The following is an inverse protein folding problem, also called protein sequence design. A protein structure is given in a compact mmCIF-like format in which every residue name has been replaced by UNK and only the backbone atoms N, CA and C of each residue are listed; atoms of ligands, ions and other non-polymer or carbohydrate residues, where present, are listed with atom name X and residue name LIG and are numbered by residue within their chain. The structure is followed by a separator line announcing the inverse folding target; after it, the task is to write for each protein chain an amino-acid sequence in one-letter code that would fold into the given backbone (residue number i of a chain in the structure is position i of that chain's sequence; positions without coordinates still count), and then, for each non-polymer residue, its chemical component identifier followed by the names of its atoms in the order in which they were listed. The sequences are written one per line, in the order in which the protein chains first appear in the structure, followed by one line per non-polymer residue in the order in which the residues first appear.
data_IF_205279003168
#
_entry.id   IF_205279003168
#
_cell.length_a   1.000
_cell.length_b   1.000
_cell.length_c   1.000
_cell.angle_alpha   90.00
_cell.angle_beta   90.00
_cell.angle_gamma   90.00
#
_symmetry.space_group_name_H-M   'P 1'
#
loop_
_entity.id
_entity.type
_entity.pdbx_description
1 polymer ?
#
# COMPACT_ATOMS: atom_id res chain seq x y z
N UNK A 1 21.85 12.17 -17.36
CA UNK A 1 21.14 10.11 -16.97
C UNK A 1 19.80 10.40 -16.45
N UNK A 2 18.71 9.58 -17.33
CA UNK A 2 17.37 9.77 -16.72
C UNK A 2 17.32 8.60 -15.67
N UNK A 3 17.00 9.51 -14.80
CA UNK A 3 16.97 9.09 -13.38
C UNK A 3 16.41 7.91 -13.13
N UNK A 4 16.45 6.37 -12.75
CA UNK A 4 15.82 5.24 -12.84
C UNK A 4 14.39 4.95 -12.28
N UNK A 5 13.70 4.41 -12.15
CA UNK A 5 12.44 3.90 -11.57
C UNK A 5 12.43 3.33 -10.54
N UNK A 6 13.44 2.48 -9.94
CA UNK A 6 13.64 2.29 -8.62
C UNK A 6 13.52 3.09 -7.27
N UNK A 7 14.94 4.42 -7.98
CA UNK A 7 15.30 5.35 -7.20
C UNK A 7 14.03 6.18 -7.22
N UNK A 8 13.21 6.38 -8.34
CA UNK A 8 12.25 7.30 -7.93
C UNK A 8 10.86 6.57 -7.06
N UNK A 9 10.93 5.32 -7.16
CA UNK A 9 10.01 4.82 -6.07
C UNK A 9 10.37 5.11 -4.92
N UNK A 10 12.04 4.46 -4.40
CA UNK A 10 12.21 4.87 -3.25
C UNK A 10 12.05 5.98 -2.63
N UNK A 11 12.25 7.02 -3.52
CA UNK A 11 12.05 8.80 -3.22
C UNK A 11 10.62 8.88 -2.71
N UNK A 12 9.67 8.33 -3.40
CA UNK A 12 7.97 8.40 -3.23
C UNK A 12 8.02 7.66 -1.68
N UNK A 13 8.60 6.74 -1.53
CA UNK A 13 8.56 5.92 -0.35
C UNK A 13 9.04 6.61 1.04
N UNK A 14 10.18 7.46 0.78
CA UNK A 14 10.93 7.80 1.67
C UNK A 14 9.93 9.15 1.81
N UNK A 15 9.54 10.08 0.74
CA UNK A 15 9.20 11.67 1.33
C UNK A 15 7.52 11.04 1.65
N UNK A 16 6.56 10.28 1.29
CA UNK A 16 5.63 9.66 1.99
C UNK A 16 5.44 8.98 3.39
N UNK A 17 6.68 8.29 3.81
CA UNK A 17 7.20 7.98 5.57
C UNK A 17 7.53 9.36 5.91
N UNK A 18 8.01 9.92 5.99
CA UNK A 18 8.77 11.31 5.94
C UNK A 18 7.17 12.56 6.43
N UNK A 19 6.30 12.22 5.67
CA UNK A 19 5.16 13.03 5.68
C UNK A 19 4.10 12.36 6.64
N UNK A 20 4.14 10.96 6.88
CA UNK A 20 2.99 10.34 7.70
C UNK A 20 4.01 10.80 8.93
N UNK A 21 4.86 10.79 9.31
CA UNK A 21 5.75 11.17 10.11
C UNK A 21 5.32 12.02 11.05
N UNK A 22 5.59 13.18 10.17
CA UNK A 22 5.29 14.73 10.24
C UNK A 22 3.86 14.71 11.11
N UNK A 23 2.84 14.29 10.06
CA UNK A 23 1.64 14.13 10.66
C UNK A 23 1.36 13.24 11.49
N UNK A 24 1.45 12.16 12.21
CA UNK A 24 1.35 11.44 13.28
C UNK A 24 1.85 11.92 14.72
N UNK A 25 2.82 13.39 14.27
CA UNK A 25 3.58 13.89 15.41
C UNK A 25 2.53 15.05 16.28
N UNK A 26 1.60 15.47 15.31
CA UNK A 26 0.47 16.23 15.44
C UNK A 26 -0.92 15.67 16.12
N UNK A 27 -1.05 14.14 15.72
CA UNK A 27 -1.57 13.46 16.82
C UNK A 27 -1.49 12.58 17.91
N UNK A 28 -2.84 12.74 18.64
CA UNK A 28 -3.23 12.28 20.63
C UNK A 28 -2.51 10.79 20.07
N UNK A 29 -1.54 10.24 21.44
CA UNK A 29 -1.62 9.28 21.53
C UNK A 29 -2.64 7.47 20.86
N UNK A 30 -3.58 8.21 21.34
CA UNK A 30 -4.47 7.20 21.03
C UNK A 30 -5.17 6.88 19.29
N UNK A 31 -5.09 8.64 19.05
CA UNK A 31 -5.23 8.39 17.38
C UNK A 31 -3.82 8.04 16.62
N UNK A 32 -2.72 8.25 17.32
CA UNK A 32 -1.69 7.41 16.58
C UNK A 32 -1.90 5.53 16.71
N UNK A 33 -1.89 4.82 17.72
CA UNK A 33 -2.35 3.85 17.99
C UNK A 33 -3.01 3.22 17.16
N UNK A 34 -4.32 4.09 16.64
CA UNK A 34 -5.14 3.62 15.67
C UNK A 34 -5.05 3.47 14.17
N UNK A 35 -3.40 4.17 13.95
CA UNK A 35 -3.25 4.41 12.22
C UNK A 35 -1.61 3.53 12.52
N UNK A 36 -2.12 1.90 12.33
CA UNK A 36 -0.54 1.45 12.34
C UNK A 36 0.68 1.43 11.53
N UNK A 37 0.04 1.76 10.17
CA UNK A 37 0.04 2.10 8.69
C UNK A 37 -0.25 2.94 8.24
N UNK A 38 0.82 3.24 6.89
CA UNK A 38 1.07 3.99 5.79
C UNK A 38 0.74 3.47 4.33
N UNK A 39 0.24 3.93 3.36
CA UNK A 39 0.05 3.30 2.37
C UNK A 39 0.32 4.32 0.80
N UNK A 40 0.53 5.66 1.31
CA UNK A 40 0.39 6.91 0.35
C UNK A 40 1.80 6.58 -0.51
N UNK A 41 2.35 6.18 0.10
CA UNK A 41 4.21 6.05 -0.62
C UNK A 41 3.72 4.80 -2.15
N UNK A 42 3.01 3.72 -1.18
CA UNK A 42 2.81 2.69 -2.21
C UNK A 42 1.56 3.00 -2.89
N UNK A 43 0.81 4.00 -2.87
CA UNK A 43 0.11 4.25 -3.92
C UNK A 43 0.40 5.07 -4.91
N UNK A 44 1.14 6.11 -4.49
CA UNK A 44 1.90 6.74 -5.37
C UNK A 44 2.62 6.34 -6.32
N UNK A 45 3.74 4.82 -5.87
CA UNK A 45 4.41 4.38 -6.18
C UNK A 45 3.69 3.02 -7.50
N UNK A 46 1.88 2.35 -7.01
CA UNK A 46 1.93 1.93 -8.12
C UNK A 46 1.41 2.87 -9.55
N UNK A 47 0.77 4.22 -9.08
CA UNK A 47 0.47 4.81 -10.19
C UNK A 47 1.21 5.48 -11.40
N UNK A 48 2.81 5.50 -10.43
CA UNK A 48 3.79 5.85 -11.40
C UNK A 48 4.17 4.73 -11.96
N UNK A 49 4.31 3.53 -11.56
CA UNK A 49 4.34 2.61 -12.43
C UNK A 49 3.89 1.63 -13.63
N UNK A 50 2.79 2.11 -12.93
CA UNK A 50 1.04 1.83 -14.02
C UNK A 50 1.48 2.79 -15.06
N UNK A 51 1.75 4.43 -15.25
CA UNK A 51 2.16 5.32 -16.47
C UNK A 51 3.01 4.62 -17.37
N UNK A 52 4.19 3.87 -16.30
CA UNK A 52 5.47 3.52 -17.10
C UNK A 52 5.70 2.26 -17.70
N UNK A 53 4.71 1.35 -17.33
CA UNK A 53 4.07 0.02 -18.03
C UNK A 53 2.98 0.42 -19.10
N UNK A 54 2.94 1.59 -19.48
CA UNK A 54 1.61 2.00 -20.68
C UNK A 54 0.33 1.97 -20.24
N UNK A 55 -0.42 2.04 -19.02
CA UNK A 55 -1.58 2.15 -18.30
C UNK A 55 -2.16 3.51 -19.10
N UNK A 56 -3.47 3.25 -19.52
CA UNK A 56 -3.95 5.03 -19.24
C UNK A 56 -4.53 5.35 -18.12
N UNK A 57 -5.39 6.14 -18.64
CA UNK A 57 -5.30 7.34 -17.70
C UNK A 57 -6.14 6.64 -16.93
N UNK A 58 -7.36 5.91 -17.57
CA UNK A 58 -8.96 5.24 -17.18
C UNK A 58 -8.43 4.19 -16.28
N UNK A 59 -7.24 3.55 -16.82
CA UNK A 59 -6.63 1.58 -16.25
C UNK A 59 -5.95 2.23 -15.08
N UNK A 60 -5.09 3.25 -14.62
CA UNK A 60 -4.72 3.62 -14.04
C UNK A 60 -5.50 3.94 -12.90
N UNK A 61 -6.06 4.86 -13.10
CA UNK A 61 -7.84 5.20 -12.22
C UNK A 61 -8.66 4.16 -11.48
N UNK A 62 -8.96 3.00 -12.76
CA UNK A 62 -9.18 2.15 -11.92
C UNK A 62 -8.40 1.08 -10.93
N UNK A 63 -7.30 0.94 -11.24
CA UNK A 63 -6.27 0.34 -10.73
C UNK A 63 -5.83 1.08 -9.11
N UNK A 64 -5.82 2.60 -8.74
CA UNK A 64 -6.44 3.04 -7.83
C UNK A 64 -7.35 3.29 -6.99
N UNK A 65 -8.61 3.40 -7.50
CA UNK A 65 -9.52 3.48 -6.79
C UNK A 65 -10.18 3.45 -5.74
N UNK A 66 -10.10 1.71 -5.91
CA UNK A 66 -10.09 1.16 -4.72
C UNK A 66 -9.27 1.19 -3.55
N UNK A 67 -7.85 2.12 -3.75
CA UNK A 67 -7.06 2.28 -2.40
C UNK A 67 -7.59 3.80 -2.03
N UNK A 68 -8.26 4.47 -2.72
CA UNK A 68 -8.67 5.61 -2.22
C UNK A 68 -9.81 5.40 -0.78
N UNK A 69 -10.56 4.50 -0.62
CA UNK A 69 -11.49 4.18 -0.32
C UNK A 69 -11.47 3.48 1.62
N UNK A 70 -10.85 4.36 2.14
CA UNK A 70 -10.26 3.40 3.72
C UNK A 70 -11.21 3.56 4.55
N UNK A 71 -12.45 2.63 4.56
CA UNK A 71 -13.28 2.77 5.71
C UNK A 71 -13.35 3.04 6.62
N UNK A 72 -12.00 3.01 7.42
CA UNK A 72 -11.98 4.55 8.97
C UNK A 72 -12.12 5.32 8.52
N UNK A 73 -11.76 6.37 7.14
CA UNK A 73 -11.41 7.15 7.19
C UNK A 73 -13.37 7.83 6.59
N UNK A 74 -13.68 7.07 5.94
CA UNK A 74 -15.05 6.85 5.34
C UNK A 74 -16.01 6.79 6.32
N UNK A 75 -15.38 6.44 7.46
CA UNK A 75 -16.47 6.25 8.86
C UNK A 75 -16.39 7.71 9.80
N UNK A 76 -15.52 8.24 9.48
CA UNK A 76 -15.08 8.98 10.35
C UNK A 76 -16.06 10.57 9.86
N UNK A 77 -16.25 10.85 8.16
CA UNK A 77 -16.85 11.23 7.21
C UNK A 77 -18.36 11.21 7.56
N UNK A 78 -18.83 10.07 7.78
CA UNK A 78 -19.99 9.43 7.78
C UNK A 78 -20.98 9.21 9.11
N UNK A 79 -20.12 8.67 9.91
CA UNK A 79 -21.20 8.39 11.29
C UNK A 79 -21.11 9.16 12.53
N UNK A 80 -19.77 9.99 12.67
CA UNK A 80 -20.20 10.99 13.61
C UNK A 80 -19.55 10.36 15.09
N UNK A 81 -19.14 11.56 15.85
CA UNK A 81 -18.78 11.52 17.40
C UNK A 81 -18.36 10.34 18.20
N UNK A 82 -18.59 8.83 17.57
CA UNK A 82 -17.61 7.60 18.34
C UNK A 82 -16.29 7.40 17.53
N UNK A 83 -15.31 7.10 18.62
CA UNK A 83 -14.59 6.35 18.03
C UNK A 83 -14.55 4.88 17.35
N UNK A 84 -14.44 4.57 16.11
CA UNK A 84 -13.93 2.70 15.51
C UNK A 84 -13.64 1.92 16.66
N UNK A 85 -14.19 0.93 16.78
CA UNK A 85 -13.55 -0.08 17.46
C UNK A 85 -11.95 -0.55 16.92
N UNK A 86 -11.37 -1.11 17.35
CA UNK A 86 -9.92 -1.17 16.88
C UNK A 86 -9.86 -2.16 15.98
N UNK A 87 -10.81 -2.98 15.93
CA UNK A 87 -11.38 -4.51 14.94
C UNK A 87 -11.58 -3.68 13.71
N UNK A 88 -12.72 -2.65 13.60
CA UNK A 88 -12.94 -1.89 12.43
C UNK A 88 -11.78 -1.92 11.88
N UNK A 89 -11.08 -0.69 12.34
CA UNK A 89 -9.91 0.10 12.28
C UNK A 89 -8.75 -1.24 11.48
N UNK A 90 -8.64 -2.11 11.98
CA UNK A 90 -7.88 -2.79 11.53
C UNK A 90 -8.79 -3.92 10.39
N UNK A 91 -9.56 -4.46 10.13
CA UNK A 91 -10.41 -4.76 9.11
C UNK A 91 -10.37 -3.82 7.85
N UNK A 92 -10.54 -2.24 8.21
CA UNK A 92 -10.03 -1.38 6.84
C UNK A 92 -8.74 -1.57 6.40
N UNK A 93 -7.75 -1.47 7.28
CA UNK A 93 -6.74 -2.00 6.43
C UNK A 93 -6.31 -2.91 5.95
N UNK A 94 -6.95 -4.46 6.80
CA UNK A 94 -6.46 -5.36 5.96
C UNK A 94 -7.39 -5.16 4.54
N UNK A 95 -8.70 -5.06 4.11
CA UNK A 95 -9.09 -4.38 3.00
C UNK A 95 -8.31 -3.97 2.13
N UNK A 96 -8.06 -3.21 2.45
CA UNK A 96 -7.44 -2.36 2.38
C UNK A 96 -5.92 -2.73 1.65
N UNK A 97 -4.77 -3.89 2.25
CA UNK A 97 -4.11 -4.62 1.54
C UNK A 97 -3.81 -5.39 0.80
N UNK A 98 -5.44 -6.33 0.67
CA UNK A 98 -5.83 -6.80 -0.58
C UNK A 98 -6.14 -6.40 -1.50
N UNK A 99 -7.01 -5.58 -1.59
CA UNK A 99 -7.26 -4.77 -2.91
C UNK A 99 -5.45 -4.27 -3.37
N UNK A 100 -4.58 -3.84 -2.57
CA UNK A 100 -3.13 -3.65 -3.02
C UNK A 100 -2.53 -4.67 -3.76
N UNK A 101 -2.64 -5.78 -3.07
CA UNK A 101 -2.07 -7.16 -3.23
C UNK A 101 -2.38 -7.53 -4.55
N UNK A 102 -3.84 -7.41 -4.74
CA UNK A 102 -4.32 -7.90 -6.11
C UNK A 102 -4.11 -6.82 -7.21
N UNK A 103 -3.73 -4.99 -7.06
CA UNK A 103 -3.06 -4.22 -8.05
C UNK A 103 -1.39 -4.40 -8.39
N UNK A 104 -0.80 -5.07 -7.20
CA UNK A 104 0.83 -4.96 -7.05
C UNK A 104 0.86 -6.64 -8.25
N UNK A 105 -0.01 -7.58 -8.05
CA UNK A 105 0.15 -8.78 -9.26
C UNK A 105 -0.11 -8.48 -10.55
N UNK A 106 -1.16 -7.27 -10.94
CA UNK A 106 -1.63 -7.12 -11.78
C UNK A 106 -0.41 -6.30 -12.73
N UNK A 107 -0.40 -5.51 -11.98
CA UNK A 107 1.38 -4.39 -12.62
C UNK A 107 2.56 -5.39 -12.60
N UNK A 108 2.59 -5.98 -11.95
CA UNK A 108 3.76 -7.36 -12.61
C UNK A 108 3.82 -7.83 -13.45
N UNK A 109 2.58 -8.37 -13.40
CA UNK A 109 2.31 -9.35 -14.53
C UNK A 109 2.48 -8.21 -16.21
N UNK A 110 2.19 -7.19 -16.37
CA UNK A 110 2.20 -6.00 -16.94
C UNK A 110 3.29 -5.30 -17.00
N UNK A 111 4.13 -5.18 -16.55
CA UNK A 111 5.56 -5.01 -16.47
C UNK A 111 6.42 -6.55 -17.06
N UNK A 112 6.58 -7.58 -15.99
CA UNK A 112 7.28 -8.36 -16.09
C UNK A 112 7.08 -9.85 -16.50
N UNK A 113 5.92 -9.54 -17.30
CA UNK A 113 5.25 -10.90 -17.70
C UNK A 113 4.71 -12.50 -16.10
N UNK A 114 4.73 -13.29 -16.31
CA UNK A 114 4.29 -14.51 -15.50
C UNK A 114 6.04 -14.25 -14.64
N UNK A 115 6.84 -14.42 -15.12
CA UNK A 115 7.91 -14.50 -13.93
C UNK A 115 7.63 -13.83 -12.74
N UNK A 116 8.05 -12.36 -13.10
CA UNK A 116 7.61 -10.97 -11.93
C UNK A 116 6.56 -11.06 -11.41
N UNK A 117 5.64 -11.80 -12.19
CA UNK A 117 3.88 -11.49 -11.22
C UNK A 117 4.54 -12.83 -10.44
N UNK A 118 4.62 -13.95 -10.71
CA UNK A 118 4.95 -14.91 -9.73
C UNK A 118 5.33 -14.63 -8.44
N UNK A 119 6.95 -13.70 -8.63
CA UNK A 119 8.15 -13.90 -7.77
C UNK A 119 7.29 -12.78 -6.50
N UNK A 120 6.37 -11.95 -7.19
CA UNK A 120 5.30 -10.66 -6.59
C UNK A 120 4.37 -11.40 -5.57
N UNK A 121 3.78 -12.19 -6.14
CA UNK A 121 2.76 -13.31 -6.15
C UNK A 121 3.19 -13.83 -4.29
N UNK A 122 4.73 -14.58 -4.57
CA UNK A 122 5.52 -15.29 -3.66
C UNK A 122 5.43 -14.64 -2.68
N UNK A 123 6.17 -13.17 -2.71
CA UNK A 123 6.15 -12.26 -1.60
C UNK A 123 5.13 -11.77 -1.00
N UNK A 124 3.76 -11.62 -1.15
CA UNK A 124 2.60 -10.81 -0.90
C UNK A 124 1.84 -12.43 0.17
N UNK A 125 1.94 -13.29 -0.82
CA UNK A 125 1.60 -14.98 -0.07
C UNK A 125 2.19 -14.69 1.09
N UNK A 126 3.79 -15.07 1.44
CA UNK A 126 4.68 -14.96 2.63
C UNK A 126 4.69 -13.60 3.59
N UNK A 127 3.84 -12.91 3.49
CA UNK A 127 3.86 -11.45 4.26
C UNK A 127 2.13 -11.52 4.35
N UNK A 128 1.08 -12.45 4.06
CA UNK A 128 -0.71 -12.43 4.30
C UNK A 128 -1.10 -11.34 5.21
N UNK A 129 -2.20 -10.57 4.86
CA UNK A 129 -3.14 -9.44 5.85
C UNK A 129 -3.14 -10.77 7.05
N UNK A 130 -3.37 -9.89 8.10
CA UNK A 130 -3.73 -10.52 9.45
C UNK A 130 -4.79 -11.35 9.43
N UNK A 131 -4.97 -12.26 9.93
CA UNK A 131 -6.86 -13.03 9.89
C UNK A 131 -7.30 -12.82 11.43
N UNK A 132 -8.56 -11.12 11.22
CA UNK A 132 -9.25 -10.95 12.48
C UNK A 132 -8.75 -9.22 12.69
N UNK A 133 -9.45 -9.05 13.60
CA UNK A 133 -8.75 -7.61 14.20
C UNK A 133 -8.25 -8.01 15.25
N UNK A 134 -8.65 -8.71 16.01
CA UNK A 134 -8.00 -9.15 17.74
C UNK A 134 -6.52 -9.68 17.55
N UNK A 135 -5.44 -9.90 18.72
CA UNK A 135 -4.73 -10.04 19.49
C UNK A 135 -3.25 -9.00 19.64
N UNK A 136 -2.22 -9.59 20.22
CA UNK A 136 -1.13 -8.94 20.12
C UNK A 136 -0.24 -8.87 19.16
N UNK A 137 -0.69 -9.65 18.43
CA UNK A 137 0.41 -9.59 16.89
C UNK A 137 -0.47 -9.02 15.38
N UNK A 138 -1.48 -8.52 15.77
CA UNK A 138 -1.87 -7.80 14.51
C UNK A 138 -1.45 -6.66 13.76
N UNK A 139 -1.41 -5.72 14.74
CA UNK A 139 -0.66 -4.35 14.33
C UNK A 139 0.56 -5.00 13.83
N UNK A 140 1.59 -6.01 14.44
CA UNK A 140 2.95 -5.80 13.35
C UNK A 140 2.17 -6.94 12.39
N UNK A 141 1.81 -7.92 12.29
CA UNK A 141 1.20 -8.66 11.10
C UNK A 141 1.11 -7.67 9.75
N UNK A 142 0.08 -6.83 10.31
CA UNK A 142 -0.18 -5.63 9.26
C UNK A 142 0.70 -4.80 8.58
N UNK A 143 1.81 -4.35 9.76
CA UNK A 143 2.80 -4.14 9.09
C UNK A 143 4.11 -4.37 8.67
N UNK A 144 4.09 -5.56 8.61
CA UNK A 144 4.83 -6.64 7.65
C UNK A 144 4.09 -7.22 6.45
N UNK A 145 2.74 -6.90 6.47
CA UNK A 145 2.13 -6.85 4.81
C UNK A 145 2.84 -5.78 4.37
N UNK A 146 2.35 -4.50 4.52
CA UNK A 146 2.68 -3.47 4.24
C UNK A 146 4.33 -3.05 3.60
N UNK A 147 5.06 -3.91 4.66
CA UNK A 147 6.52 -3.77 4.18
C UNK A 147 6.94 -4.79 3.12
N UNK A 148 6.09 -5.47 2.88
CA UNK A 148 5.95 -6.65 1.96
C UNK A 148 5.14 -5.39 0.16
N UNK A 149 4.59 -4.82 0.58
CA UNK A 149 3.60 -4.43 -0.51
C UNK A 149 5.10 -3.17 -1.24
N UNK A 150 5.60 -2.35 -0.17
CA UNK A 150 6.97 -1.65 -0.41
C UNK A 150 8.21 -2.34 -1.64
N UNK A 151 8.33 -3.21 -0.68
CA UNK A 151 9.63 -4.09 -1.37
C UNK A 151 8.64 -4.72 -3.10
N UNK A 152 7.83 -4.75 -2.75
CA UNK A 152 6.51 -5.53 -4.20
C UNK A 152 7.04 -3.92 -5.43
N UNK A 153 6.88 -3.09 -5.02
CA UNK A 153 6.54 -1.89 -6.15
C UNK A 153 8.20 -1.27 -6.10
N UNK A 154 8.98 -1.88 -5.13
CA UNK A 154 10.72 -1.59 -5.39
C UNK A 154 11.17 -2.55 -6.51
N UNK A 155 10.71 -3.84 -6.15
CA UNK A 155 11.17 -5.35 -7.55
C UNK A 155 10.51 -4.86 -8.85
N UNK A 156 9.40 -4.25 -8.44
CA UNK A 156 8.48 -3.74 -10.18
C UNK A 156 9.19 -2.58 -10.66
N UNK A 157 10.05 -1.98 -9.91
CA UNK A 157 10.57 -0.73 -10.36
C UNK A 157 11.84 -0.86 -11.02
N UNK A 158 12.55 -2.54 -10.15
CA UNK A 158 13.74 -2.49 -10.91
C UNK A 158 13.67 -3.47 -12.02
N UNK A 159 12.67 -4.36 -12.08
CA UNK A 159 12.29 -4.27 -13.52
C UNK A 159 12.36 -3.32 -14.48
N UNK A 160 11.35 -2.44 -14.41
CA UNK A 160 11.28 -1.66 -15.79
C UNK A 160 12.58 -1.05 -15.97
N UNK A 161 13.69 -0.98 -14.80
CA UNK A 161 14.84 -0.36 -15.08
C UNK A 161 15.89 -1.14 -15.62
N UNK A 162 15.67 -2.22 -15.64
CA UNK A 162 16.84 -3.40 -17.03
C UNK A 162 16.19 -3.95 -18.07
N UNK A 163 15.24 -2.76 -18.63
CA UNK A 163 14.43 -3.09 -20.31
C UNK A 163 14.87 -1.36 -20.75
#
# INVERSE_FOLDING_TARGET
MKEGHRRQVEAMLDEAAAEHDRLVSYLSPDMRASLPVDAQGITRAIDHLAAAAGFSDSERRALIRAHGLNPAVLHARVFGSEPLAQETVIGAFVEGARVRADALAVLADAVGGEPLGQQVRMLLTANPPPVGGRGTGVTSALRDTYAAHERAVVLIATNLDDR
#
